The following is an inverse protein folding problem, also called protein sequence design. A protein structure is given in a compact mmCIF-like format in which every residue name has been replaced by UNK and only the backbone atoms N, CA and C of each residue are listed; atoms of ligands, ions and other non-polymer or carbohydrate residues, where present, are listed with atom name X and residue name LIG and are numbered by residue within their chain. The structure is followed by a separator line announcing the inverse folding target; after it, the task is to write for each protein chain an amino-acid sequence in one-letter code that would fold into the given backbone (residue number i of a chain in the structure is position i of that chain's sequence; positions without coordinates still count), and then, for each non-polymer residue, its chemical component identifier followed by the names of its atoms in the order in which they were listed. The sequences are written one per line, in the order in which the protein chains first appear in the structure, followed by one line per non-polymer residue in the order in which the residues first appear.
data_IF_740761388482
#
_entry.id   IF_740761388482
#
_cell.length_a   1.000
_cell.length_b   1.000
_cell.length_c   1.000
_cell.angle_alpha   90.00
_cell.angle_beta   90.00
_cell.angle_gamma   90.00
#
_symmetry.space_group_name_H-M   'P 1'
#
loop_
_entity.id
_entity.type
_entity.pdbx_description
1 polymer ?
#
# COMPACT_ATOMS: atom_id res chain seq x y z
N UNK A 1 5.31 10.98 -9.56
CA UNK A 1 6.57 11.04 -8.17
C UNK A 1 7.68 11.07 -8.60
N UNK A 2 8.11 9.84 -9.15
CA UNK A 2 9.70 9.51 -9.85
C UNK A 2 9.80 10.81 -11.00
N UNK A 3 9.32 10.92 -11.95
CA UNK A 3 9.81 11.95 -13.59
C UNK A 3 9.96 12.97 -12.35
N UNK A 4 9.51 13.76 -11.57
CA UNK A 4 9.25 14.67 -11.01
C UNK A 4 10.35 14.90 -9.86
N UNK A 5 10.72 14.39 -9.27
CA UNK A 5 12.25 13.79 -8.44
C UNK A 5 13.47 14.01 -9.26
N UNK A 6 13.37 13.31 -10.22
CA UNK A 6 14.70 13.21 -11.43
C UNK A 6 15.11 14.59 -11.89
N UNK A 7 13.40 15.83 -12.34
CA UNK A 7 13.89 16.65 -12.65
C UNK A 7 14.02 17.99 -12.14
N UNK A 8 13.41 18.27 -10.45
CA UNK A 8 13.61 18.91 -9.75
C UNK A 8 14.39 18.51 -8.43
N UNK A 9 14.74 17.83 -8.41
CA UNK A 9 15.83 17.52 -6.99
C UNK A 9 15.01 16.29 -5.71
N UNK A 10 15.69 15.60 -5.02
CA UNK A 10 15.05 15.05 -3.97
C UNK A 10 14.41 16.12 -2.47
N UNK A 11 15.25 17.10 -2.26
CA UNK A 11 15.00 18.56 -1.48
C UNK A 11 13.89 18.69 -1.89
N UNK A 12 13.52 19.40 -2.82
CA UNK A 12 12.21 20.27 -3.74
C UNK A 12 11.29 19.70 -3.17
N UNK A 13 11.46 18.13 -3.94
CA UNK A 13 10.21 16.91 -4.42
C UNK A 13 9.91 17.09 -2.19
N UNK A 14 10.59 16.72 -0.93
CA UNK A 14 10.03 16.65 0.22
C UNK A 14 10.06 17.99 0.52
N UNK A 15 10.24 19.44 0.34
CA UNK A 15 9.61 20.55 0.65
C UNK A 15 8.28 20.30 0.06
N UNK A 16 7.73 20.29 -1.02
CA UNK A 16 6.44 20.58 -1.69
C UNK A 16 5.92 19.32 -1.64
N UNK A 17 5.98 18.15 -1.01
CA UNK A 17 5.20 16.80 -0.42
C UNK A 17 4.66 17.08 1.03
N UNK A 18 5.73 17.63 1.55
CA UNK A 18 5.36 18.39 3.19
C UNK A 18 4.33 19.61 3.27
N UNK A 19 4.99 20.84 2.52
CA UNK A 19 3.86 21.93 2.39
C UNK A 19 2.65 21.40 2.45
N UNK A 20 2.28 20.43 1.02
CA UNK A 20 0.96 19.95 0.78
C UNK A 20 0.29 19.38 1.80
N UNK A 21 0.91 18.51 2.27
CA UNK A 21 0.75 17.29 3.26
C UNK A 21 0.04 18.53 4.16
N UNK A 22 1.12 19.16 4.96
CA UNK A 22 0.01 20.73 5.95
C UNK A 22 -1.16 20.93 5.26
N UNK A 23 -0.48 21.59 3.90
CA UNK A 23 -2.34 21.99 3.63
C UNK A 23 -3.30 21.55 3.66
N UNK A 24 -3.14 20.08 3.38
CA UNK A 24 -3.89 19.40 3.20
C UNK A 24 -4.60 18.64 4.43
N UNK A 25 -4.01 19.03 5.84
CA UNK A 25 -4.40 18.73 7.45
C UNK A 25 -5.19 20.52 7.46
N UNK A 26 -4.98 21.01 7.55
CA UNK A 26 -5.14 22.76 7.66
C UNK A 26 -6.80 22.83 6.85
N UNK A 27 -6.79 22.03 5.68
CA UNK A 27 -7.84 21.94 4.88
C UNK A 27 -9.16 21.57 5.56
N UNK A 28 -8.65 20.46 5.41
CA UNK A 28 -9.35 19.14 6.27
C UNK A 28 -9.67 19.79 8.03
N UNK A 29 -9.15 20.35 8.72
CA UNK A 29 -9.43 21.15 9.91
C UNK A 29 -10.61 22.14 9.57
N UNK A 30 -10.73 22.92 8.47
CA UNK A 30 -12.03 23.72 8.25
C UNK A 30 -13.37 23.14 8.15
N UNK A 31 -13.70 21.75 8.03
CA UNK A 31 -15.07 21.32 7.94
C UNK A 31 -15.33 21.31 9.04
N UNK A 32 -16.78 22.18 9.13
CA UNK A 32 -18.02 22.82 9.50
C UNK A 32 -18.90 21.63 9.95
N UNK A 33 -19.27 21.37 11.28
CA UNK A 33 -20.89 20.48 11.12
C UNK A 33 -21.95 21.54 10.84
N UNK A 34 -21.73 22.61 10.27
CA UNK A 34 -23.13 23.01 10.10
C UNK A 34 -23.33 22.78 8.20
N UNK A 35 -22.36 22.29 7.56
CA UNK A 35 -22.18 21.85 6.16
C UNK A 35 -23.22 20.58 5.78
N UNK A 36 -23.89 20.64 4.96
CA UNK A 36 -24.50 19.65 4.23
C UNK A 36 -23.64 18.31 3.91
N UNK A 37 -23.88 17.25 4.18
CA UNK A 37 -23.22 16.14 4.41
C UNK A 37 -22.63 15.67 2.99
N UNK A 38 -23.45 15.95 1.79
CA UNK A 38 -22.56 16.11 0.61
C UNK A 38 -21.63 17.03 0.47
N UNK A 39 -21.66 18.55 0.99
CA UNK A 39 -20.45 19.44 0.83
C UNK A 39 -19.15 18.63 2.07
N UNK A 40 -19.63 18.34 2.95
CA UNK A 40 -18.48 17.06 3.81
C UNK A 40 -17.66 16.09 3.05
N UNK A 41 -18.65 15.73 2.62
CA UNK A 41 -17.85 14.40 1.84
C UNK A 41 -17.22 15.23 0.81
N UNK A 42 -17.40 15.67 -0.17
CA UNK A 42 -16.62 16.33 -1.03
C UNK A 42 -15.37 17.09 -0.54
N UNK A 43 -15.83 17.88 0.60
CA UNK A 43 -14.48 18.58 1.34
C UNK A 43 -13.79 17.75 1.80
N UNK A 44 -13.80 16.69 2.51
CA UNK A 44 -12.68 15.70 2.61
C UNK A 44 -11.84 14.79 1.90
N UNK A 45 -12.65 14.36 0.88
CA UNK A 45 -12.46 13.82 -0.24
C UNK A 45 -11.19 14.24 -1.38
N UNK A 46 -11.73 16.11 -1.18
CA UNK A 46 -10.63 17.13 -2.43
C UNK A 46 -9.54 17.09 -1.18
N UNK A 47 -9.74 16.73 0.46
CA UNK A 47 -8.70 17.40 0.88
C UNK A 47 -7.47 16.09 1.26
N UNK A 48 -8.31 15.06 1.35
CA UNK A 48 -7.25 13.30 1.54
C UNK A 48 -6.95 13.52 -0.24
N UNK A 49 -7.86 13.45 -1.22
CA UNK A 49 -6.74 13.61 -2.63
C UNK A 49 -5.33 14.44 -2.52
N UNK A 50 -5.02 15.99 -2.24
CA UNK A 50 -4.41 16.55 -1.62
C UNK A 50 -3.17 15.94 -0.73
N UNK A 51 -3.46 15.40 0.29
CA UNK A 51 -2.70 14.46 1.28
C UNK A 51 -2.17 13.27 0.53
N UNK A 52 -3.00 12.60 -0.18
CA UNK A 52 -2.64 11.36 -0.93
C UNK A 52 -1.44 11.97 -2.29
N UNK A 53 -1.76 13.08 -2.74
CA UNK A 53 -0.47 13.46 -3.48
C UNK A 53 0.48 13.71 -2.99
N UNK A 54 0.79 14.69 -2.04
CA UNK A 54 1.31 15.06 -0.89
C UNK A 54 2.52 13.39 -0.63
N UNK A 55 1.76 12.52 -0.26
CA UNK A 55 2.08 11.24 0.61
C UNK A 55 2.68 10.31 -0.65
N UNK A 56 2.36 10.65 -1.95
CA UNK A 56 3.36 9.82 -2.76
C UNK A 56 4.81 10.71 -3.25
N UNK A 57 4.55 12.43 -3.24
CA UNK A 57 6.02 13.17 -3.23
C UNK A 57 6.82 12.81 -2.41
N UNK A 58 6.77 12.94 -0.98
CA UNK A 58 7.21 12.49 0.08
C UNK A 58 7.93 11.18 0.03
N UNK A 59 7.06 9.96 -0.36
CA UNK A 59 7.46 8.88 -0.58
C UNK A 59 8.93 8.47 -1.74
N UNK A 60 7.77 8.91 -2.83
CA UNK A 60 9.11 8.74 -4.05
C UNK A 60 10.40 9.26 -3.40
N UNK A 61 10.24 10.76 -3.32
CA UNK A 61 11.74 11.27 -2.86
C UNK A 61 12.76 11.08 -1.66
N UNK A 62 11.67 10.19 -0.57
CA UNK A 62 12.71 9.31 0.58
C UNK A 62 13.37 8.15 -0.07
N UNK A 63 12.76 7.76 -1.05
CA UNK A 63 13.11 6.47 -1.49
C UNK A 63 14.17 6.51 -2.26
N UNK A 64 14.03 7.86 -3.25
CA UNK A 64 15.48 8.23 -4.26
C UNK A 64 16.78 8.68 -2.75
N UNK A 65 16.36 9.26 -1.92
CA UNK A 65 17.49 9.76 -1.20
C UNK A 65 18.44 8.28 -0.68
N UNK A 66 17.54 7.82 -0.42
CA UNK A 66 18.13 5.97 -0.22
C UNK A 66 19.00 5.57 -1.09
N UNK A 67 18.46 5.66 -2.24
CA UNK A 67 18.99 4.93 -3.06
C UNK A 67 20.60 5.73 -3.75
N UNK A 68 20.36 7.30 -3.03
CA UNK A 68 21.44 8.05 -3.52
C UNK A 68 22.70 7.59 -2.71
N UNK A 69 22.19 7.80 -1.39
CA UNK A 69 23.07 7.78 -0.23
C UNK A 69 23.69 6.42 0.11
N UNK A 70 23.46 5.24 -0.25
CA UNK A 70 23.42 3.75 0.08
C UNK A 70 25.10 3.40 -0.43
N UNK A 71 25.56 3.99 -1.69
CA UNK A 71 26.13 3.86 -2.61
C UNK A 71 25.99 2.70 -3.52
N UNK A 72 26.63 2.00 -4.35
CA UNK A 72 26.77 0.79 -5.32
C UNK A 72 27.11 -0.47 -4.26
N UNK A 73 27.63 -0.61 -2.98
CA UNK A 73 27.96 -1.99 -2.49
C UNK A 73 26.62 -2.84 -2.43
N UNK A 74 26.85 -3.84 -3.02
CA UNK A 74 25.95 -4.83 -3.42
C UNK A 74 24.93 -5.57 -1.94
N UNK A 75 25.21 -5.30 -0.77
CA UNK A 75 24.59 -6.00 0.55
C UNK A 75 24.38 -4.83 0.60
N UNK A 76 24.52 -3.61 1.34
CA UNK A 76 23.85 -2.91 2.07
C UNK A 76 23.04 -2.14 1.21
N UNK A 77 22.69 -1.75 0.24
CA UNK A 77 21.23 -1.34 -0.69
C UNK A 77 20.18 -2.17 0.27
N UNK A 78 20.09 -3.49 -0.30
CA UNK A 78 19.35 -4.19 0.19
C UNK A 78 19.00 -4.25 1.41
N UNK A 79 19.71 -4.17 2.25
CA UNK A 79 19.09 -4.06 4.07
C UNK A 79 19.05 -2.69 4.27
N UNK A 80 19.52 -1.38 3.45
CA UNK A 80 18.60 -0.32 3.95
C UNK A 80 17.12 -0.25 3.39
N UNK A 81 17.17 -0.77 2.06
CA UNK A 81 15.80 -0.63 1.70
C UNK A 81 15.06 -1.35 2.44
N UNK A 82 15.43 -2.73 2.78
CA UNK A 82 14.31 -3.64 4.16
C UNK A 82 14.19 -2.95 5.00
N UNK A 83 15.29 -2.15 5.28
CA UNK A 83 15.21 -1.47 7.05
C UNK A 83 13.70 -0.86 6.52
N UNK A 84 14.32 0.36 5.53
CA UNK A 84 13.15 1.24 5.47
C UNK A 84 11.79 0.99 4.83
N UNK A 85 11.83 0.01 4.41
CA UNK A 85 10.49 -0.70 4.53
C UNK A 85 9.65 -1.01 5.73
N UNK A 86 10.27 -2.05 6.45
CA UNK A 86 9.61 -2.34 7.54
C UNK A 86 9.88 -1.78 8.66
N UNK A 87 10.40 -0.25 8.79
CA UNK A 87 10.47 0.48 9.50
C UNK A 87 9.08 1.77 9.11
N UNK A 88 8.68 2.01 7.97
CA UNK A 88 7.70 2.51 7.38
C UNK A 88 6.32 2.15 7.88
N UNK A 89 6.35 0.55 7.64
CA UNK A 89 5.24 -0.14 8.07
C UNK A 89 4.64 -0.31 9.65
N UNK A 90 6.11 -0.38 10.23
CA UNK A 90 5.86 -0.16 11.45
C UNK A 90 5.38 1.30 12.06
N UNK A 91 6.08 1.90 11.94
CA UNK A 91 5.39 3.48 12.30
C UNK A 91 4.43 4.09 11.69
N UNK A 92 3.42 3.15 10.42
CA UNK A 92 2.34 3.33 10.31
C UNK A 92 1.12 2.85 11.24
N UNK A 93 1.26 1.72 11.81
CA UNK A 93 0.69 0.92 13.17
C UNK A 93 0.63 2.07 14.08
N UNK A 94 2.26 2.54 14.65
CA UNK A 94 2.08 3.41 15.52
C UNK A 94 1.11 5.09 15.48
N UNK A 95 1.49 5.43 13.85
CA UNK A 95 0.83 6.40 13.53
C UNK A 95 -0.86 6.40 13.17
N UNK A 96 -1.24 5.01 13.48
CA UNK A 96 -2.65 4.69 13.48
C UNK A 96 -3.41 5.18 15.28
N UNK A 97 -2.10 4.70 16.02
CA UNK A 97 -2.59 4.31 17.59
C UNK A 97 -2.47 5.90 17.83
N UNK A 98 -1.24 6.68 17.57
CA UNK A 98 -1.11 7.63 18.04
C UNK A 98 -2.19 8.75 17.43
N UNK A 99 -2.63 8.99 16.27
CA UNK A 99 -3.89 9.52 15.72
C UNK A 99 -5.19 9.00 16.39
N UNK A 100 -5.12 8.23 16.66
CA UNK A 100 -6.24 8.15 17.92
C UNK A 100 -6.45 8.18 19.36
N UNK A 101 -5.18 8.24 19.68
CA UNK A 101 -4.88 9.19 21.04
C UNK A 101 -5.23 10.94 21.14
N UNK A 102 -4.37 11.55 19.63
CA UNK A 102 -4.68 13.11 19.51
C UNK A 102 -6.26 13.10 19.31
N UNK A 103 -7.62 12.35 18.46
CA UNK A 103 -8.40 12.95 18.27
C UNK A 103 -8.95 12.79 19.65
N UNK A 104 -8.87 11.62 20.35
CA UNK A 104 -9.43 11.45 21.93
C UNK A 104 -9.10 12.45 22.78
N UNK A 105 -8.14 13.28 22.96
CA UNK A 105 -7.54 13.64 23.72
C UNK A 105 -7.60 15.44 23.53
N UNK A 106 -7.48 15.60 22.31
CA UNK A 106 -7.46 16.72 21.31
C UNK A 106 -9.02 16.67 20.55
N UNK A 107 -9.32 16.31 20.45
CA UNK A 107 -10.33 16.43 19.37
C UNK A 107 -9.91 16.64 18.15
N UNK A 108 -11.02 16.94 17.26
CA UNK A 108 -10.41 16.72 15.33
C UNK A 108 -9.85 17.87 14.95
N UNK A 109 -10.07 19.39 15.47
CA UNK A 109 -9.56 20.39 14.64
C UNK A 109 -8.28 20.45 15.48
N UNK A 110 -7.78 19.89 16.98
CA UNK A 110 -6.74 20.13 17.25
C UNK A 110 -5.34 19.19 17.28
N UNK A 111 -6.25 18.18 16.98
CA UNK A 111 -5.55 16.83 16.47
C UNK A 111 -4.78 16.93 15.09
N UNK A 112 -5.48 17.52 14.09
CA UNK A 112 -5.03 18.24 12.57
C UNK A 112 -4.26 19.26 12.51
N UNK A 113 -4.54 19.98 13.67
CA UNK A 113 -2.88 21.12 14.07
C UNK A 113 -1.94 20.92 14.56
N UNK A 114 -1.53 20.28 15.54
CA UNK A 114 -0.87 19.40 16.10
C UNK A 114 -0.12 18.60 15.27
N UNK A 115 -0.85 17.64 14.12
CA UNK A 115 -0.15 16.70 13.09
C UNK A 115 0.76 18.01 12.41
N UNK A 116 -0.27 19.18 12.03
CA UNK A 116 0.49 20.18 11.06
C UNK A 116 1.69 20.54 11.19
N UNK A 117 1.99 21.07 12.35
CA UNK A 117 2.63 21.78 13.55
C UNK A 117 4.15 20.78 13.17
N UNK A 118 3.51 19.39 13.94
CA UNK A 118 4.76 18.51 13.77
C UNK A 118 5.44 18.56 11.86
N UNK A 119 4.45 18.55 11.15
CA UNK A 119 5.22 17.98 9.93
C UNK A 119 5.71 19.63 9.19
N UNK A 120 5.25 20.76 10.31
CA UNK A 120 6.19 22.26 9.91
C UNK A 120 7.89 21.99 10.14
N UNK A 121 7.81 21.12 11.29
CA UNK A 121 9.25 21.29 12.59
C UNK A 121 10.16 20.54 11.20
N UNK A 122 9.36 19.00 10.85
CA UNK A 122 10.31 18.42 9.97
C UNK A 122 10.82 19.32 8.68
N UNK A 123 9.48 19.89 7.90
CA UNK A 123 9.52 20.91 7.04
C UNK A 123 10.96 21.68 7.01
N UNK A 124 10.89 22.20 8.53
CA UNK A 124 12.05 23.09 8.85
C UNK A 124 13.43 22.61 8.37
N UNK A 125 13.64 21.33 9.27
CA UNK A 125 14.85 20.54 9.25
C UNK A 125 14.93 19.99 7.47
N UNK A 126 14.17 19.51 7.12
CA UNK A 126 14.15 19.20 5.39
C UNK A 126 14.85 20.49 4.49
N UNK A 127 14.64 21.89 4.95
CA UNK A 127 15.23 23.16 4.82
C UNK A 127 16.52 23.38 4.93
N UNK A 128 16.74 23.37 6.41
CA UNK A 128 17.99 23.32 6.49
C UNK A 128 19.28 22.12 6.42
N UNK A 129 18.85 21.23 6.82
CA UNK A 129 20.19 20.02 6.63
C UNK A 129 19.73 19.45 5.43
N UNK A 130 18.94 18.96 4.16
CA UNK A 130 18.93 18.36 3.23
C UNK A 130 19.66 18.99 2.12
N UNK A 131 21.14 18.58 1.67
CA UNK A 131 21.28 19.39 0.47
C UNK A 131 20.96 19.30 -0.63
N UNK A 132 20.96 20.55 -1.51
CA UNK A 132 19.96 21.14 -2.92
C UNK A 132 20.28 20.23 -3.98
N UNK A 133 21.43 19.60 -3.91
CA UNK A 133 21.63 18.79 -5.32
C UNK A 133 21.10 17.56 -5.41
N UNK A 134 20.99 17.08 -4.08
CA UNK A 134 20.46 15.55 -3.68
C UNK A 134 19.75 15.43 -4.91
N UNK A 135 20.35 14.49 -5.87
CA UNK A 135 19.29 13.08 -7.08
C UNK A 135 18.88 14.02 -7.91
N UNK A 136 19.43 14.95 -9.02
CA UNK A 136 19.02 14.83 -9.93
C UNK A 136 19.51 14.30 -11.04
N UNK A 137 18.97 13.70 -11.91
CA UNK A 137 19.36 12.49 -12.68
C UNK A 137 18.96 13.33 -13.83
N UNK A 138 19.18 12.66 -15.44
CA UNK A 138 18.69 12.63 -16.60
C UNK A 138 16.81 12.04 -16.69
N UNK A 139 16.14 12.74 -16.68
CA UNK A 139 15.03 12.00 -17.02
C UNK A 139 15.39 11.77 -18.27
N UNK A 140 14.83 10.82 -18.30
CA UNK A 140 14.70 9.93 -20.40
C UNK A 140 13.72 8.82 -19.88
N UNK A 141 12.34 9.62 -20.19
CA UNK A 141 11.23 8.46 -20.82
C UNK A 141 9.85 9.11 -20.89
N UNK A 142 9.53 8.25 -22.07
CA UNK A 142 8.10 8.82 -22.63
C UNK A 142 7.01 7.96 -22.48
N UNK A 143 5.91 9.20 -22.18
CA UNK A 143 5.01 8.30 -21.41
C UNK A 143 4.26 7.06 -21.90
N UNK A 144 4.75 6.79 -23.15
CA UNK A 144 4.34 5.63 -23.73
C UNK A 144 4.50 4.43 -23.67
N UNK A 145 6.23 4.88 -22.98
CA UNK A 145 7.10 3.38 -22.23
C UNK A 145 6.32 2.77 -21.34
N UNK A 146 5.37 3.94 -20.52
CA UNK A 146 4.87 3.57 -19.09
C UNK A 146 3.84 2.48 -18.97
N UNK A 147 3.50 2.12 -20.50
CA UNK A 147 2.09 1.20 -20.65
C UNK A 147 2.49 -0.22 -21.12
N UNK A 148 3.30 0.45 -21.96
CA UNK A 148 3.58 -1.18 -22.62
C UNK A 148 5.00 -2.30 -22.01
N UNK A 149 4.38 -3.16 -20.73
CA UNK A 149 5.38 -3.95 -20.07
C UNK A 149 4.57 -5.28 -20.44
N UNK A 150 5.73 -6.57 -20.30
CA UNK A 150 5.75 -7.59 -20.65
C UNK A 150 4.66 -8.26 -20.02
N UNK A 151 4.17 -9.47 -20.49
CA UNK A 151 3.10 -10.05 -19.89
C UNK A 151 3.02 -10.75 -18.30
N UNK A 152 3.98 -10.75 -17.86
CA UNK A 152 4.28 -11.62 -16.30
C UNK A 152 4.17 -9.93 -15.73
N UNK A 153 4.07 -8.97 -16.25
CA UNK A 153 4.37 -7.70 -15.28
C UNK A 153 3.20 -7.19 -15.71
N UNK A 154 2.09 -7.79 -16.75
CA UNK A 154 0.83 -7.27 -16.53
C UNK A 154 -0.09 -7.62 -15.63
N UNK A 155 0.11 -9.27 -16.30
CA UNK A 155 -0.54 -9.80 -15.12
C UNK A 155 -0.45 -9.60 -13.52
N UNK A 156 0.76 -9.76 -13.09
CA UNK A 156 0.95 -9.10 -12.12
C UNK A 156 0.06 -7.91 -11.06
N UNK A 157 0.67 -6.38 -12.47
CA UNK A 157 -0.13 -6.03 -12.22
C UNK A 157 -2.10 -5.76 -11.80
N UNK A 158 -2.35 -6.25 -12.47
CA UNK A 158 -4.02 -7.01 -12.61
C UNK A 158 -4.15 -7.63 -11.31
N UNK A 159 -3.37 -9.20 -10.97
CA UNK A 159 -3.55 -9.66 -9.32
C UNK A 159 -3.52 -8.99 -8.49
N UNK A 160 -2.42 -7.79 -8.66
CA UNK A 160 -2.23 -6.41 -7.93
C UNK A 160 -3.23 -5.75 -7.02
N UNK A 161 -4.06 -4.91 -8.54
CA UNK A 161 -5.21 -4.44 -8.05
C UNK A 161 -6.49 -5.53 -7.67
N UNK A 162 -6.74 -6.05 -7.99
CA UNK A 162 -7.68 -7.39 -7.26
C UNK A 162 -7.17 -7.31 -5.62
N UNK A 163 -6.06 -8.06 -5.32
CA UNK A 163 -4.73 -8.35 -4.45
C UNK A 163 -5.39 -6.76 -3.12
N UNK A 164 -4.68 -6.12 -3.30
CA UNK A 164 -5.04 -4.52 -2.17
C UNK A 164 -6.36 -4.14 -2.61
N UNK A 165 -6.84 -4.44 -3.58
CA UNK A 165 -8.34 -4.25 -3.59
C UNK A 165 -9.20 -5.08 -2.52
N UNK A 166 -9.02 -6.61 -2.96
CA UNK A 166 -9.86 -7.37 -1.69
C UNK A 166 -9.50 -6.76 0.01
N UNK A 167 -8.01 -6.49 0.64
CA UNK A 167 -7.67 -6.08 1.59
C UNK A 167 -8.81 -4.88 1.91
N UNK A 168 -8.80 -3.86 1.08
CA UNK A 168 -9.06 -2.45 1.52
C UNK A 168 -10.57 -2.33 1.27
N UNK A 169 -11.32 -3.32 1.08
CA UNK A 169 -13.03 -3.46 0.64
C UNK A 169 -13.45 -3.81 2.13
N UNK A 170 -12.84 -4.50 2.95
CA UNK A 170 -13.95 -5.44 3.90
C UNK A 170 -12.01 -4.15 5.32
N UNK A 171 -11.30 -3.50 4.96
CA UNK A 171 -10.28 -3.64 6.56
C UNK A 171 -10.44 -1.88 6.71
N UNK A 172 -10.86 -1.19 5.64
CA UNK A 172 -10.71 0.06 5.69
C UNK A 172 -11.56 0.88 6.10
N UNK A 173 -13.59 0.48 5.72
CA UNK A 173 -14.29 1.53 6.93
C UNK A 173 -15.33 -0.23 6.80
N UNK A 174 -15.17 -1.45 6.30
CA UNK A 174 -16.20 -2.50 7.42
C UNK A 174 -15.87 -3.12 8.34
N UNK A 175 -14.45 -3.52 8.78
CA UNK A 175 -14.27 -3.99 10.09
C UNK A 175 -14.30 -2.68 10.67
N UNK A 176 -13.55 -1.64 10.95
CA UNK A 176 -13.83 -0.48 11.93
C UNK A 176 -15.09 -0.61 12.44
N UNK A 177 -16.14 -0.12 11.42
CA UNK A 177 -17.77 -0.08 11.74
C UNK A 177 -18.19 -0.95 12.67
N UNK A 178 -18.05 -2.58 11.72
CA UNK A 178 -18.67 -3.63 12.37
C UNK A 178 -17.72 -3.47 14.05
N UNK A 179 -16.81 -3.33 14.55
CA UNK A 179 -16.46 -3.93 15.66
C UNK A 179 -16.77 -2.32 16.44
N UNK A 180 -16.80 -1.49 15.64
CA UNK A 180 -17.78 -0.19 16.40
C UNK A 180 -19.63 -0.84 16.70
N UNK A 181 -20.28 -0.90 16.03
CA UNK A 181 -21.17 -1.92 16.28
C UNK A 181 -21.33 -2.98 17.00
N UNK A 182 -20.43 -3.38 17.57
CA UNK A 182 -20.61 -4.94 18.13
C UNK A 182 -20.23 -4.03 19.84
N UNK A 183 -19.52 -2.79 19.86
CA UNK A 183 -19.99 -2.29 20.90
C UNK A 183 -17.84 -1.87 21.11
N UNK A 184 -16.94 -1.90 20.79
CA UNK A 184 -15.47 -1.93 20.79
C UNK A 184 -15.22 -0.17 20.80
N UNK A 185 -14.20 0.02 21.72
CA UNK A 185 -14.45 1.65 21.93
C UNK A 185 -13.69 2.23 20.74
N UNK A 186 -13.01 3.37 20.80
CA UNK A 186 -12.46 3.90 19.72
C UNK A 186 -10.10 3.30 19.85
N UNK A 187 -10.31 3.23 21.09
CA UNK A 187 -9.43 3.20 21.66
C UNK A 187 -8.75 1.50 21.12
N UNK A 188 -10.21 0.74 21.46
CA UNK A 188 -9.54 -0.76 20.89
C UNK A 188 -10.03 -1.06 19.72
N UNK A 189 -10.33 -0.47 18.56
CA UNK A 189 -10.58 -0.44 17.22
C UNK A 189 -9.12 -0.06 17.16
N UNK A 190 -8.28 1.50 17.04
CA UNK A 190 -7.19 1.75 16.56
C UNK A 190 -6.26 0.87 16.94
N UNK A 191 -6.39 0.30 18.34
CA UNK A 191 -5.52 -0.35 19.23
C UNK A 191 -4.59 -1.74 18.08
N UNK A 192 -6.40 -2.25 17.91
CA UNK A 192 -5.93 -3.49 17.07
C UNK A 192 -5.79 -3.32 15.59
N UNK A 193 -6.09 -2.03 14.92
CA UNK A 193 -5.56 -1.70 13.76
C UNK A 193 -3.92 -1.41 14.04
N UNK A 194 -3.30 -0.81 14.96
CA UNK A 194 -1.88 -0.84 14.77
C UNK A 194 -1.53 -1.82 15.03
N UNK A 195 -1.83 -2.60 15.75
CA UNK A 195 -0.88 -4.13 16.38
C UNK A 195 -1.58 -4.92 14.94
N UNK A 196 -2.14 -5.28 14.36
CA UNK A 196 -2.56 -5.51 12.98
C UNK A 196 -1.31 -5.49 11.91
N UNK A 197 -1.02 -3.94 11.58
CA UNK A 197 -0.44 -3.26 10.74
C UNK A 197 1.01 -3.97 11.16
N UNK A 198 1.45 -3.75 12.52
CA UNK A 198 2.59 -4.32 12.77
C UNK A 198 2.98 -5.26 12.84
N UNK A 199 2.51 -6.56 13.04
CA UNK A 199 1.87 -7.75 12.91
C UNK A 199 2.60 -7.75 11.24
N UNK A 200 1.23 -7.20 10.57
CA UNK A 200 1.85 -7.93 8.95
C UNK A 200 3.02 -7.20 8.40
N UNK A 201 3.25 -6.28 9.14
CA UNK A 201 4.75 -5.99 8.65
C UNK A 201 5.94 -6.63 9.26
N UNK A 202 6.17 -7.20 10.28
CA UNK A 202 6.74 -8.58 10.92
C UNK A 202 6.40 -9.49 10.01
N UNK A 203 5.89 -10.56 10.06
CA UNK A 203 5.50 -11.07 8.88
C UNK A 203 6.15 -10.81 7.53
N UNK A 204 5.53 -9.92 6.84
CA UNK A 204 6.10 -9.31 5.44
C UNK A 204 7.77 -9.48 5.62
N UNK A 205 8.38 -9.22 6.37
CA UNK A 205 9.45 -9.21 6.49
C UNK A 205 10.43 -10.44 6.68
N UNK A 206 9.44 -11.31 7.76
CA UNK A 206 10.11 -12.82 7.37
C UNK A 206 9.42 -13.74 6.25
N UNK A 207 8.88 -13.32 5.23
CA UNK A 207 8.23 -13.92 4.44
C UNK A 207 9.38 -14.59 3.55
N UNK A 208 10.02 -14.09 3.26
CA UNK A 208 11.74 -14.80 2.70
C UNK A 208 12.15 -16.13 3.15
N UNK A 209 12.21 -16.52 4.71
CA UNK A 209 12.26 -17.59 5.15
C UNK A 209 11.27 -18.50 5.08
N UNK A 210 9.95 -18.03 4.80
CA UNK A 210 8.91 -18.97 4.64
C UNK A 210 8.32 -19.50 3.20
N UNK A 211 8.93 -18.77 2.12
CA UNK A 211 8.69 -18.94 0.90
C UNK A 211 10.21 -19.29 0.15
N UNK A 212 10.11 -20.33 -0.31
CA UNK A 212 11.16 -21.12 -1.10
C UNK A 212 11.75 -20.65 -2.16
N UNK A 213 12.66 -20.22 -2.49
CA UNK A 213 13.22 -19.05 -3.16
C UNK A 213 14.24 -20.45 -4.47
N UNK A 214 14.24 -20.06 -5.95
CA UNK A 214 14.81 -20.36 -6.66
C UNK A 214 15.83 -19.59 -7.50
N UNK A 215 16.87 -20.32 -8.15
CA UNK A 215 17.70 -19.43 -8.70
C UNK A 215 17.11 -18.60 -10.49
N UNK A 216 15.88 -19.14 -10.90
CA UNK A 216 15.81 -18.10 -11.97
C UNK A 216 14.65 -16.95 -11.54
N UNK A 217 14.41 -17.34 -10.12
CA UNK A 217 13.61 -16.55 -9.29
C UNK A 217 11.89 -16.56 -9.67
N UNK A 218 11.79 -17.83 -10.42
CA UNK A 218 10.19 -17.76 -10.92
C UNK A 218 9.85 -19.19 -10.63
N UNK A 219 10.61 -20.35 -11.16
CA UNK A 219 9.77 -21.36 -10.91
C UNK A 219 9.14 -22.18 -9.32
N UNK A 220 10.13 -21.48 -8.32
CA UNK A 220 9.50 -21.71 -6.93
C UNK A 220 8.47 -20.26 -6.63
N UNK A 221 8.74 -19.33 -7.02
CA UNK A 221 7.74 -18.26 -6.59
C UNK A 221 6.47 -17.82 -7.11
N UNK A 222 6.26 -18.53 -8.36
CA UNK A 222 4.92 -18.47 -8.95
C UNK A 222 3.85 -19.52 -8.72
N UNK A 223 4.44 -20.71 -8.52
CA UNK A 223 3.71 -21.66 -7.52
C UNK A 223 3.06 -21.25 -6.24
N UNK A 224 3.98 -20.72 -5.43
CA UNK A 224 4.25 -19.64 -4.46
C UNK A 224 2.79 -18.73 -3.83
N UNK A 225 3.22 -17.77 -5.25
CA UNK A 225 2.02 -16.96 -5.80
C UNK A 225 0.52 -17.25 -5.75
N UNK A 226 0.66 -18.62 -6.57
CA UNK A 226 -0.57 -19.07 -6.42
C UNK A 226 -1.31 -20.29 -5.16
N UNK A 227 -0.28 -20.64 -4.92
CA UNK A 227 -0.84 -21.07 -3.25
C UNK A 227 -1.27 -19.96 -2.65
N UNK A 228 -0.37 -18.96 -2.18
CA UNK A 228 -0.77 -18.23 -1.23
C UNK A 228 -1.84 -17.17 -1.49
N UNK A 229 -2.30 -17.01 -2.51
CA UNK A 229 -3.30 -16.27 -3.46
C UNK A 229 -4.56 -16.97 -3.13
N UNK A 230 -4.64 -18.84 -3.20
CA UNK A 230 -5.80 -19.46 -3.35
C UNK A 230 -5.94 -19.21 -1.28
N UNK A 231 -4.87 -19.72 -0.21
CA UNK A 231 -5.28 -19.99 0.54
C UNK A 231 -5.88 -18.33 1.22
N UNK A 232 -5.55 -17.31 0.59
CA UNK A 232 -5.96 -16.06 1.42
C UNK A 232 -7.05 -15.93 1.03
N UNK A 233 -8.05 -16.38 -0.28
CA UNK A 233 -9.13 -16.36 -1.01
C UNK A 233 -10.24 -17.35 0.17
N UNK A 234 -9.81 -18.22 0.88
CA UNK A 234 -10.20 -19.00 1.44
C UNK A 234 -10.62 -18.11 2.90
N UNK A 235 -9.83 -17.19 3.71
CA UNK A 235 -10.15 -16.25 4.43
C UNK A 235 -11.86 -15.56 4.64
N UNK A 236 -11.60 -15.20 3.71
CA UNK A 236 -13.08 -14.03 3.46
C UNK A 236 -14.35 -15.15 3.17
N UNK A 237 -13.93 -16.04 3.06
CA UNK A 237 -15.18 -17.67 2.23
C UNK A 237 -15.35 -17.87 3.79
N UNK A 238 -14.43 -18.42 4.22
CA UNK A 238 -14.80 -19.01 5.58
C UNK A 238 -15.25 -18.07 6.69
N UNK A 239 -15.24 -16.57 6.74
CA UNK A 239 -15.67 -15.42 7.61
C UNK A 239 -17.23 -15.43 6.85
N UNK A 240 -17.49 -15.25 6.36
CA UNK A 240 -18.94 -15.29 5.51
C UNK A 240 -19.66 -16.05 5.68
N UNK A 241 -19.20 -17.32 5.70
CA UNK A 241 -19.88 -18.49 6.40
C UNK A 241 -20.74 -18.64 7.72
N UNK A 242 -19.48 -18.18 8.68
CA UNK A 242 -19.31 -17.62 9.93
C UNK A 242 -20.68 -16.66 10.65
N UNK A 243 -20.17 -15.87 9.95
CA UNK A 243 -21.35 -14.56 9.70
C UNK A 243 -23.08 -14.81 9.01
N UNK A 244 -22.80 -15.36 8.09
CA UNK A 244 -23.89 -16.33 7.77
C UNK A 244 -24.54 -17.33 9.11
N UNK A 245 -23.47 -18.06 9.51
CA UNK A 245 -24.27 -18.89 10.95
C UNK A 245 -24.98 -18.22 11.73
N UNK A 246 -24.37 -16.58 11.51
CA UNK A 246 -24.31 -15.90 13.43
C UNK A 246 -23.45 -16.36 14.07
N UNK A 247 -22.55 -17.00 14.15
CA UNK A 247 -21.73 -17.48 15.22
C UNK A 247 -21.88 -16.51 16.34
N UNK A 248 -21.70 -17.02 18.04
CA UNK A 248 -21.17 -16.53 18.88
C UNK A 248 -19.48 -15.36 19.14
N UNK A 249 -20.02 -14.13 19.68
CA UNK A 249 -18.43 -13.42 19.48
C UNK A 249 -18.16 -13.29 17.96
N UNK A 250 -18.78 -12.95 17.26
CA UNK A 250 -18.89 -12.51 15.78
C UNK A 250 -17.71 -11.45 16.24
N UNK A 251 -17.54 -10.89 16.46
CA UNK A 251 -16.50 -9.90 16.33
C UNK A 251 -15.00 -10.38 17.01
N UNK A 252 -14.84 -11.00 18.41
CA UNK A 252 -13.37 -11.57 17.79
C UNK A 252 -13.10 -12.96 16.77
N UNK A 253 -13.96 -13.27 15.92
CA UNK A 253 -14.47 -14.73 15.62
C UNK A 253 -13.42 -13.73 13.93
N UNK A 254 -13.95 -12.04 13.77
CA UNK A 254 -13.62 -11.29 12.70
C UNK A 254 -11.82 -11.00 12.80
N UNK A 255 -11.74 -10.21 14.34
CA UNK A 255 -10.83 -10.23 14.42
C UNK A 255 -9.55 -10.78 14.35
N UNK A 256 -10.00 -12.60 14.95
CA UNK A 256 -8.78 -13.85 14.65
C UNK A 256 -8.39 -13.66 12.85
N UNK A 257 -9.65 -13.88 12.41
CA UNK A 257 -10.17 -13.73 11.09
C UNK A 257 -8.94 -12.93 10.10
N UNK A 258 -8.91 -12.15 10.86
CA UNK A 258 -8.20 -10.76 9.91
C UNK A 258 -6.56 -10.79 10.64
N UNK A 259 -6.58 -11.29 11.61
CA UNK A 259 -4.85 -12.16 11.75
C UNK A 259 -4.65 -13.08 10.73
N UNK A 260 -5.13 -14.24 10.63
CA UNK A 260 -4.99 -15.29 9.81
C UNK A 260 -4.91 -14.28 8.36
N UNK A 261 -5.34 -13.79 7.75
CA UNK A 261 -5.88 -12.83 6.93
C UNK A 261 -4.18 -12.16 6.65
N UNK A 262 -3.99 -11.21 7.60
CA UNK A 262 -2.89 -10.67 8.01
C UNK A 262 -1.74 -11.33 7.51
N UNK A 263 -1.50 -12.25 7.75
CA UNK A 263 -0.38 -13.61 7.75
C UNK A 263 -0.65 -13.81 6.04
N UNK A 264 -1.05 -14.39 5.79
CA UNK A 264 -1.26 -15.21 4.22
C UNK A 264 -1.25 -13.53 3.06
N UNK A 265 -1.58 -12.46 3.74
CA UNK A 265 -1.45 -11.04 2.66
C UNK A 265 -0.04 -10.83 2.52
N UNK A 266 0.59 -11.11 4.13
CA UNK A 266 2.00 -10.02 3.84
C UNK A 266 2.93 -11.43 3.12
N UNK A 267 2.34 -12.58 3.32
CA UNK A 267 3.08 -13.54 2.45
C UNK A 267 3.04 -13.48 0.89
N UNK A 268 1.87 -13.30 0.62
CA UNK A 268 1.59 -13.46 -0.97
C UNK A 268 1.68 -12.06 -1.56
N UNK A 269 1.97 -10.48 -0.54
CA UNK A 269 2.37 -9.58 -1.20
C UNK A 269 3.47 -9.46 -1.66
N UNK A 270 4.67 -9.91 -0.77
CA UNK A 270 6.27 -10.16 -0.19
C UNK A 270 6.55 -10.79 -1.60
N UNK A 271 5.89 -12.20 -1.79
CA UNK A 271 6.12 -12.61 -3.25
C UNK A 271 5.72 -12.31 -4.38
N UNK A 272 4.47 -11.24 -4.52
CA UNK A 272 4.27 -11.02 -5.54
C UNK A 272 5.23 -8.96 -5.88
N UNK A 273 5.82 -8.86 -4.37
CA UNK A 273 6.84 -7.68 -4.95
C UNK A 273 8.15 -7.90 -4.94
N UNK A 274 8.41 -9.47 -5.09
CA UNK A 274 9.72 -9.78 -5.39
C UNK A 274 9.69 -10.29 -7.06
N UNK A 275 8.57 -10.97 -7.66
CA UNK A 275 8.09 -11.33 -9.10
C UNK A 275 8.53 -10.33 -9.98
N UNK A 276 7.73 -8.89 -9.29
CA UNK A 276 8.43 -7.67 -10.35
C UNK A 276 9.40 -7.17 -10.52
N UNK A 277 10.16 -7.35 -9.50
CA UNK A 277 11.33 -7.46 -9.87
C UNK A 277 12.18 -8.29 -10.71
N UNK A 278 11.66 -9.87 -10.47
CA UNK A 278 12.47 -11.22 -11.52
C UNK A 278 11.70 -11.20 -12.82
N UNK A 279 10.49 -10.56 -13.10
CA UNK A 279 9.87 -10.25 -14.67
C UNK A 279 10.41 -8.71 -15.29
N UNK A 280 11.05 -7.91 -14.46
CA UNK A 280 11.52 -6.82 -14.90
C UNK A 280 12.70 -6.80 -15.61
N UNK A 281 13.20 -5.95 -16.98
CA UNK A 281 14.31 -6.21 -17.42
C UNK A 281 15.46 -5.35 -16.51
N UNK A 282 16.45 -5.54 -16.87
CA UNK A 282 17.54 -4.54 -16.03
C UNK A 282 17.13 -2.87 -16.22
N UNK A 283 17.59 -2.48 -17.32
CA UNK A 283 17.19 -1.10 -18.10
C UNK A 283 16.10 -0.52 -17.52
N UNK A 284 14.43 -1.31 -17.39
CA UNK A 284 13.46 -1.04 -17.11
C UNK A 284 12.43 -1.05 -16.17
N UNK A 285 13.69 -2.10 -15.23
CA UNK A 285 13.14 -2.01 -13.33
C UNK A 285 12.29 -1.01 -12.93
N UNK A 286 12.95 -0.23 -12.67
CA UNK A 286 12.43 1.08 -12.07
C UNK A 286 10.84 1.69 -12.18
N UNK A 287 10.50 1.41 -14.30
CA UNK A 287 9.76 1.59 -14.52
C UNK A 287 8.05 0.85 -14.25
N UNK A 288 8.96 -0.73 -14.63
CA UNK A 288 8.13 -1.70 -14.21
C UNK A 288 7.79 -1.91 -12.40
N UNK A 289 9.01 -1.19 -11.81
CA UNK A 289 8.20 -1.34 -10.71
C UNK A 289 7.12 -0.20 -10.21
N UNK A 290 7.72 1.04 -10.92
CA UNK A 290 6.43 2.28 -11.42
C UNK A 290 5.12 2.25 -11.05
N UNK A 291 4.54 1.08 -12.75
CA UNK A 291 3.72 0.62 -12.74
C UNK A 291 2.77 -0.28 -11.99
N UNK A 292 3.72 -1.27 -11.05
CA UNK A 292 2.80 -2.23 -10.32
C UNK A 292 3.08 -1.48 -9.20
N UNK A 293 3.26 -0.47 -8.70
CA UNK A 293 2.84 0.38 -7.78
C UNK A 293 1.83 1.46 -8.03
N UNK A 294 1.81 1.80 -9.63
CA UNK A 294 0.31 2.06 -9.76
C UNK A 294 -0.92 1.14 -10.12
N UNK A 295 -0.72 -0.13 -10.21
CA UNK A 295 -1.96 -0.58 -9.99
C UNK A 295 -2.40 -1.21 -8.69
N UNK A 296 -0.91 -0.79 -7.36
CA UNK A 296 -1.18 -0.97 -6.39
C UNK A 296 -2.08 -0.08 -6.34
N UNK A 297 -1.97 1.23 -6.31
CA UNK A 297 -3.09 2.22 -5.91
C UNK A 297 -4.03 2.16 -6.17
N UNK A 298 -4.46 1.93 -7.75
CA UNK A 298 -5.71 1.72 -8.50
C UNK A 298 -6.89 0.69 -7.29
N UNK A 299 -5.81 -0.40 -7.06
CA UNK A 299 -6.40 -1.69 -6.21
C UNK A 299 -7.35 -1.45 -4.95
N UNK A 300 -6.66 -0.24 -3.92
CA UNK A 300 -6.88 -0.09 -2.88
C UNK A 300 -7.84 1.38 -3.11
N UNK A 301 -7.65 2.10 -3.93
CA UNK A 301 -8.85 3.06 -4.38
C UNK A 301 -10.31 2.52 -4.41
N UNK A 302 -10.16 1.52 -5.46
CA UNK A 302 -11.19 1.02 -5.73
C UNK A 302 -11.86 -0.21 -4.54
N UNK A 303 -10.57 -0.75 -3.70
CA UNK A 303 -11.18 -0.92 -2.45
C UNK A 303 -11.97 -0.49 -1.34
N UNK A 304 -11.57 0.88 -1.09
CA UNK A 304 -11.79 1.61 -0.22
C UNK A 304 -13.32 1.93 -0.79
N UNK A 305 -13.21 2.09 -2.09
CA UNK A 305 -14.45 2.98 -2.78
C UNK A 305 -15.96 1.73 -2.13
N UNK A 306 -15.20 0.42 -2.42
CA UNK A 306 -16.30 -0.81 -2.61
C UNK A 306 -16.24 -0.95 -0.98
N UNK A 307 -15.62 -0.78 -0.37
CA UNK A 307 -16.02 -0.72 1.63
C UNK A 307 -16.63 -0.23 1.70
N UNK A 308 -17.25 1.18 1.70
CA UNK A 308 -18.48 1.84 2.34
C UNK A 308 -19.10 1.41 1.45
N UNK A 309 -19.50 0.88 -0.03
CA UNK A 309 -21.06 0.87 -0.80
C UNK A 309 -21.24 -0.57 -0.77
N UNK A 310 -20.30 -1.68 0.03
CA UNK A 310 -20.84 -2.84 -0.18
C UNK A 310 -21.32 -2.93 1.62
N UNK A 311 -20.63 -1.96 2.41
CA UNK A 311 -20.82 -2.44 4.08
C UNK A 311 -22.37 -1.37 4.06
N UNK A 312 -22.88 -0.28 3.32
CA UNK A 312 -23.92 0.31 3.57
C UNK A 312 -24.55 -0.71 2.98
N UNK A 313 -24.34 -1.18 2.25
CA UNK A 313 -25.81 -2.05 1.06
C UNK A 313 -26.41 -3.59 2.09
N UNK A 314 -24.99 -4.32 2.58
CA UNK A 314 -25.02 -5.49 2.75
C UNK A 314 -24.01 -5.75 4.17
N UNK A 315 -24.15 -5.31 4.51
CA UNK A 315 -23.12 -5.27 5.85
C UNK A 315 -21.74 -5.76 5.83
N UNK A 316 -21.22 -6.14 6.86
CA UNK A 316 -20.43 -7.23 7.04
C UNK A 316 -19.92 -8.61 5.80
N UNK A 317 -21.01 -9.07 5.70
CA UNK A 317 -21.38 -9.54 4.69
C UNK A 317 -21.63 -9.68 3.10
N UNK A 318 -21.55 -8.09 2.81
CA UNK A 318 -21.22 -7.81 1.94
C UNK A 318 -19.46 -7.50 1.04
N UNK A 319 -18.73 -6.99 2.31
CA UNK A 319 -17.90 -6.64 2.42
C UNK A 319 -16.71 -7.73 2.42
N UNK A 320 -17.25 -8.83 3.16
CA UNK A 320 -16.75 -9.86 2.82
C UNK A 320 -16.43 -10.93 1.90
N UNK A 321 -17.92 -11.09 0.84
CA UNK A 321 -18.22 -11.75 -0.66
C UNK A 321 -17.67 -10.42 -1.38
N UNK A 322 -17.53 -9.43 -1.50
CA UNK A 322 -16.98 -8.42 -1.96
C UNK A 322 -15.19 -8.55 -2.14
N UNK A 323 -14.56 -9.03 -1.01
CA UNK A 323 -13.19 -9.52 -0.47
C UNK A 323 -12.97 -10.83 -1.26
N UNK A 324 -13.38 -11.49 -0.95
CA UNK A 324 -13.49 -13.00 -1.51
C UNK A 324 -13.64 -13.27 -3.27
N UNK A 325 -14.59 -12.08 -4.10
CA UNK A 325 -14.85 -12.28 -5.88
C UNK A 325 -13.35 -11.53 -5.71
N UNK A 326 -12.41 -10.68 -5.31
CA UNK A 326 -11.45 -9.93 -5.60
C UNK A 326 -10.01 -10.81 -5.56
N UNK A 327 -10.56 -11.88 -4.56
CA UNK A 327 -9.53 -12.47 -4.24
C UNK A 327 -8.99 -14.02 -5.42
N UNK A 328 -10.51 -14.39 -5.58
CA UNK A 328 -10.81 -15.20 -6.17
C UNK A 328 -10.60 -14.90 -7.80
N UNK A 329 -10.68 -13.65 -8.14
CA UNK A 329 -10.32 -12.97 -9.61
C UNK A 329 -8.71 -12.83 -9.30
N UNK A 330 -8.04 -12.72 -8.25
CA UNK A 330 -6.61 -12.26 -7.37
C UNK A 330 -5.53 -13.58 -8.16
N UNK A 331 -6.49 -14.72 -7.82
CA UNK A 331 -6.08 -15.73 -8.00
C UNK A 331 -6.13 -16.65 -9.24
N UNK A 332 -7.16 -16.68 -9.82
CA UNK A 332 -7.23 -16.85 -11.59
C UNK A 332 -6.37 -16.03 -12.65
N UNK A 333 -5.98 -14.81 -12.21
CA UNK A 333 -4.55 -13.79 -13.14
C UNK A 333 -3.70 -14.68 -12.32
N UNK A 334 -3.24 -14.90 -10.92
CA UNK A 334 -2.06 -15.61 -10.75
C UNK A 334 -1.68 -16.99 -11.75
N UNK A 335 -2.79 -17.72 -12.30
CA UNK A 335 -2.44 -18.68 -12.50
C UNK A 335 -2.12 -18.65 -13.98
N UNK A 336 -2.05 -17.67 -14.97
CA UNK A 336 -1.86 -17.05 -15.82
C UNK A 336 -0.30 -16.50 -16.29
N UNK A 337 0.72 -16.86 -14.75
CA UNK A 337 1.83 -15.67 -14.50
C UNK A 337 2.76 -16.96 -15.45
N UNK A 338 3.36 -16.59 -16.52
CA UNK A 338 4.58 -17.41 -17.07
C UNK A 338 6.06 -17.76 -15.59
N UNK A 339 6.05 -19.15 -15.97
CA UNK A 339 7.09 -19.58 -14.58
C UNK A 339 8.53 -19.72 -15.39
N UNK A 340 8.60 -18.89 -16.45
CA UNK A 340 10.27 -19.10 -17.43
C UNK A 340 9.92 -17.83 -17.82
N UNK A 341 11.21 -17.16 -17.83
CA UNK A 341 11.15 -15.90 -18.86
C UNK A 341 11.37 -16.08 -20.56
N UNK A 342 10.23 -15.00 -20.53
CA UNK A 342 10.56 -15.26 -22.25
C UNK A 342 11.97 -15.01 -22.68
N UNK A 343 12.17 -15.59 -23.31
CA UNK A 343 13.73 -15.66 -24.11
C UNK A 343 13.71 -13.99 -24.93
N UNK A 344 14.93 -13.29 -23.91
CA UNK A 344 15.05 -12.26 -24.81
C UNK A 344 14.96 -11.64 -26.07
N UNK A 345 14.17 -11.27 -26.48
CA UNK A 345 14.23 -11.30 -28.13
C UNK A 345 15.90 -10.71 -28.97
N UNK A 346 16.26 -11.91 -29.11
CA UNK A 346 17.71 -11.62 -29.69
C UNK A 346 17.55 -10.18 -30.62
N UNK A 347 18.42 -9.73 -30.32
CA UNK A 347 18.79 -8.18 -31.08
C UNK A 347 19.02 -9.34 -32.70
N UNK A 348 18.17 -9.49 -33.15
CA UNK A 348 18.12 -9.82 -34.48
C UNK A 348 18.28 -8.34 -35.38
N UNK A 349 19.40 -7.39 -35.43
CA UNK A 349 19.82 -6.26 -36.85
C UNK A 349 21.14 -5.57 -36.13
N UNK A 350 21.93 -6.28 -35.92
CA UNK A 350 23.61 -5.79 -35.77
C UNK A 350 24.72 -6.51 -36.96
N UNK A 351 23.67 -7.23 -38.10
CA UNK A 351 24.69 -7.38 -39.35
C UNK A 351 24.25 -7.13 -40.51
N UNK A 352 24.19 -5.99 -40.87
CA UNK A 352 24.31 -5.64 -42.76
C UNK A 352 24.35 -4.54 -42.43
#
# INVERSE_FOLDING_TARGET
GGWLATRHGIKRMLMVGLATEITGFLLMSALSPAWSVALSVAWVVGAQGICGVAKDLTKTASKSAIKATAGEASGQLFKWVAFFTGSKNAMKGVGFFLGGLLLQGLGFQAALWTMAALLAVVLTGVVAFVPPLMGKGKASTSAKALFAKNRGINLLAAARVALFGARDVWFVVGVPVFLYASGWTFTMVSGFVALWTIGYGVVQAAAPAIVRRSDDGLSAEVPAARLWSALLAVVPIGLAVLVAMKVPHLDWVVVAGLGLFGVAFAVNSSVHSYLVLAYAGSEKAAEDVGFYYAANALGRFIGTLLSGLLYQQFGLMGALTGSATMLLACWGVTLGLPVQRAPAAAAVGAAR
#
